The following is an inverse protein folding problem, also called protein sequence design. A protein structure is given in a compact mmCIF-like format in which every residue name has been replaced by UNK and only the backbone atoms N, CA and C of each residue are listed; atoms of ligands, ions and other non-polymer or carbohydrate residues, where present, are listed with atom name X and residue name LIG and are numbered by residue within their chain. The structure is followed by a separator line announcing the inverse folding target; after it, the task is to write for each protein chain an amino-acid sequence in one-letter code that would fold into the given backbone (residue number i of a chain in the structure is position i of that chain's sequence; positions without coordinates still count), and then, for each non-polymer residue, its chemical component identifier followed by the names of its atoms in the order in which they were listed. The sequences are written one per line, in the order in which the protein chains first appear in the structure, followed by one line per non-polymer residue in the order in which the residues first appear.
data_IF_089589388983
#
_entry.id   IF_089589388983
#
_cell.length_a   1.000
_cell.length_b   1.000
_cell.length_c   1.000
_cell.angle_alpha   90.00
_cell.angle_beta   90.00
_cell.angle_gamma   90.00
#
_symmetry.space_group_name_H-M   'P 1'
#
loop_
_entity.id
_entity.type
_entity.pdbx_description
1 polymer ?
#
# COMPACT_ATOMS: atom_id res chain seq x y z
N UNK A 1 -14.46 -12.55 10.75
CA UNK A 1 -13.70 -13.65 9.39
C UNK A 1 -12.23 -13.49 10.03
N UNK A 2 -11.56 -15.04 10.29
CA UNK A 2 -10.51 -15.19 10.64
C UNK A 2 -9.59 -15.48 9.46
N UNK A 3 -8.63 -14.56 9.52
CA UNK A 3 -7.56 -15.15 8.15
C UNK A 3 -6.57 -16.72 8.40
N UNK A 4 -7.00 -17.22 7.78
CA UNK A 4 -5.95 -18.76 7.64
C UNK A 4 -5.11 -18.19 6.48
N UNK A 5 -3.64 -18.34 7.35
CA UNK A 5 -2.12 -18.06 6.85
C UNK A 5 -2.00 -18.96 5.61
N UNK A 6 -2.35 -19.88 6.19
CA UNK A 6 -1.87 -21.37 4.96
C UNK A 6 -2.57 -21.02 3.73
N UNK A 7 -3.56 -20.42 3.40
CA UNK A 7 -4.38 -20.13 2.35
C UNK A 7 -4.05 -18.66 1.90
N UNK A 8 -3.18 -17.94 2.11
CA UNK A 8 -2.60 -16.89 1.22
C UNK A 8 -1.70 -17.39 0.48
N UNK A 9 -2.25 -17.04 -1.05
CA UNK A 9 -1.29 -17.05 -2.05
C UNK A 9 0.42 -16.17 -1.91
N UNK A 10 1.16 -16.93 -2.38
CA UNK A 10 2.13 -15.82 -2.45
C UNK A 10 3.11 -16.07 -4.10
N UNK A 11 3.58 -14.91 -5.01
CA UNK A 11 4.34 -14.99 -5.99
C UNK A 11 5.54 -15.80 -5.98
N UNK A 12 6.45 -16.13 -6.82
CA UNK A 12 7.71 -16.47 -6.96
C UNK A 12 8.71 -16.06 -6.24
N UNK A 13 8.68 -14.70 -5.61
CA UNK A 13 9.47 -14.37 -4.87
C UNK A 13 9.12 -14.26 -3.38
N UNK A 14 8.15 -14.57 -3.02
CA UNK A 14 7.81 -14.72 -1.88
C UNK A 14 6.66 -13.44 -0.98
N UNK A 15 6.05 -13.05 -2.25
CA UNK A 15 5.17 -11.31 -1.62
C UNK A 15 3.40 -12.32 -1.27
N UNK A 16 2.92 -11.59 -1.07
CA UNK A 16 1.61 -11.45 -0.84
C UNK A 16 0.89 -11.47 -2.57
N UNK A 17 0.14 -12.14 -2.54
CA UNK A 17 -0.19 -12.36 -4.27
C UNK A 17 -2.18 -13.01 -3.57
N UNK A 18 -2.88 -12.70 -4.78
CA UNK A 18 -3.83 -13.02 -5.02
C UNK A 18 -4.50 -13.21 -6.28
N UNK A 19 -5.52 -14.19 -6.35
CA UNK A 19 -6.09 -14.62 -7.89
C UNK A 19 -6.86 -13.36 -7.99
N UNK A 20 -6.71 -13.18 -8.87
CA UNK A 20 -7.92 -11.50 -9.97
C UNK A 20 -9.07 -12.81 -10.26
N UNK A 21 -10.10 -11.72 -10.88
CA UNK A 21 -11.53 -12.29 -11.16
C UNK A 21 -10.68 -13.21 -12.87
N UNK A 22 -9.84 -12.73 -13.41
CA UNK A 22 -9.45 -13.01 -14.67
C UNK A 22 -8.48 -14.27 -14.90
N UNK A 23 -8.19 -14.92 -13.34
CA UNK A 23 -7.76 -15.90 -12.87
C UNK A 23 -5.91 -15.82 -12.92
N UNK A 24 -5.30 -14.70 -13.36
CA UNK A 24 -3.89 -14.13 -13.22
C UNK A 24 -3.97 -14.33 -11.59
N UNK A 25 -2.57 -13.96 -11.15
CA UNK A 25 -2.04 -13.80 -10.20
C UNK A 25 -1.66 -12.37 -10.37
N UNK A 26 -1.67 -11.58 -8.98
CA UNK A 26 -1.43 -10.43 -8.97
C UNK A 26 -1.25 -10.48 -7.51
N UNK A 27 0.24 -9.77 -7.44
CA UNK A 27 1.40 -9.21 -6.67
C UNK A 27 0.79 -7.39 -6.46
N UNK A 28 0.49 -7.36 -5.22
CA UNK A 28 -0.14 -5.39 -4.94
C UNK A 28 1.46 -5.13 -4.97
N UNK A 29 1.74 -3.64 -4.82
CA UNK A 29 2.63 -2.56 -5.03
C UNK A 29 2.44 -1.60 -3.36
N UNK A 30 3.00 -1.63 -2.39
CA UNK A 30 2.65 -0.96 -1.30
C UNK A 30 3.96 -0.09 -1.32
N UNK A 31 3.45 1.36 -0.79
CA UNK A 31 4.06 2.56 -0.98
C UNK A 31 5.57 2.81 -0.18
N UNK A 32 6.58 2.69 -0.79
CA UNK A 32 7.84 3.07 -0.48
C UNK A 32 8.64 4.78 0.17
N UNK A 33 8.45 4.97 -1.21
CA UNK A 33 8.65 6.41 -0.90
C UNK A 33 7.82 7.38 -1.82
N UNK A 34 8.26 9.27 -2.01
CA UNK A 34 7.73 9.72 -2.73
C UNK A 34 9.16 10.54 -3.49
N UNK A 35 9.54 10.31 -4.86
CA UNK A 35 10.03 10.98 -5.16
C UNK A 35 9.94 12.64 -5.51
N UNK A 36 10.46 13.54 -3.97
CA UNK A 36 10.48 14.84 -3.51
C UNK A 36 10.86 15.95 -5.08
N UNK A 37 11.83 15.25 -5.50
CA UNK A 37 12.22 15.87 -6.87
C UNK A 37 11.30 16.48 -8.00
N UNK A 38 10.58 15.08 -7.83
CA UNK A 38 9.38 15.03 -9.20
C UNK A 38 7.96 15.51 -8.68
N UNK A 39 7.81 15.27 -7.16
CA UNK A 39 6.36 15.76 -6.92
C UNK A 39 5.80 17.27 -7.11
N UNK A 40 4.98 17.41 -7.40
CA UNK A 40 4.70 18.76 -7.56
C UNK A 40 3.93 19.49 -6.67
N UNK A 41 3.73 18.64 -5.66
CA UNK A 41 2.37 18.70 -4.11
C UNK A 41 1.03 19.39 -4.81
N UNK A 42 0.53 18.68 -5.87
CA UNK A 42 -0.70 18.75 -6.46
C UNK A 42 -1.75 18.06 -5.75
N UNK A 43 -1.35 17.22 -4.38
CA UNK A 43 -2.47 16.29 -3.24
C UNK A 43 -3.16 15.49 -4.33
N UNK A 44 -3.23 14.95 -5.16
CA UNK A 44 -4.54 14.04 -5.86
C UNK A 44 -4.12 12.80 -5.10
N UNK A 45 -2.84 12.06 -4.42
CA UNK A 45 -2.48 11.07 -4.49
C UNK A 45 -2.87 10.69 -3.02
N UNK A 46 -3.35 12.12 -2.10
CA UNK A 46 -3.87 12.05 -0.87
C UNK A 46 -5.38 11.86 -1.10
N UNK A 47 -5.86 12.49 -2.09
CA UNK A 47 -7.51 12.49 -2.04
C UNK A 47 -8.10 11.20 -2.11
N UNK A 48 -7.38 10.28 -3.08
CA UNK A 48 -7.81 8.76 -2.71
C UNK A 48 -6.79 8.08 -1.85
N UNK A 49 -6.50 8.67 -0.83
CA UNK A 49 -5.52 7.60 -0.28
C UNK A 49 -6.91 7.15 0.98
N UNK A 50 -7.43 6.14 0.98
CA UNK A 50 -8.32 5.86 2.09
C UNK A 50 -7.61 5.41 4.01
N UNK A 51 -6.20 5.76 3.47
CA UNK A 51 -5.28 5.18 4.68
C UNK A 51 -4.81 6.22 5.19
N UNK A 52 -5.07 7.32 5.17
CA UNK A 52 -4.16 8.80 5.39
C UNK A 52 -4.24 8.71 6.93
N UNK A 53 -2.89 8.67 6.79
CA UNK A 53 -2.45 9.25 8.17
C UNK A 53 -2.23 10.42 8.12
N UNK A 54 -3.58 11.04 9.42
CA UNK A 54 -3.35 12.35 9.61
C UNK A 54 -2.36 12.80 10.80
N UNK A 55 -1.91 13.55 10.94
CA UNK A 55 -1.21 14.23 11.91
C UNK A 55 -1.88 14.92 13.02
N UNK A 56 -1.63 15.17 13.77
CA UNK A 56 -1.93 16.18 15.29
C UNK A 56 -2.91 17.19 14.76
N UNK A 57 -2.19 17.68 13.58
CA UNK A 57 -2.13 18.81 12.74
C UNK A 57 -3.36 18.84 11.65
N UNK A 58 -3.73 18.05 11.27
CA UNK A 58 -4.54 17.39 10.25
C UNK A 58 -3.85 17.44 9.08
N UNK A 59 -2.48 17.70 8.88
CA UNK A 59 -1.58 17.28 7.94
C UNK A 59 -1.81 15.83 7.37
N UNK A 60 -1.46 15.45 6.07
CA UNK A 60 -1.67 14.01 5.20
C UNK A 60 0.20 13.63 5.69
N UNK A 61 0.84 12.63 6.49
CA UNK A 61 1.79 12.26 6.44
C UNK A 61 1.64 11.03 5.98
N UNK A 62 2.96 11.15 4.90
CA UNK A 62 3.09 10.33 3.49
C UNK A 62 4.29 9.11 4.44
N UNK A 63 4.72 9.71 6.32
CA UNK A 63 5.42 8.41 6.47
C UNK A 63 5.16 7.22 7.31
N UNK A 64 3.57 6.82 6.90
CA UNK A 64 3.23 5.23 7.04
C UNK A 64 3.59 4.23 6.60
N UNK A 65 4.79 3.77 5.51
CA UNK A 65 4.47 2.76 4.64
C UNK A 65 3.41 1.18 5.11
N UNK A 66 3.87 1.45 6.55
CA UNK A 66 2.94 0.24 7.57
C UNK A 66 1.53 0.24 7.40
N UNK A 67 0.92 1.63 7.07
CA UNK A 67 -0.46 1.86 7.17
C UNK A 67 -1.11 1.55 5.00
N UNK A 68 -0.23 1.85 4.37
CA UNK A 68 -0.74 1.92 3.00
C UNK A 68 -0.99 0.88 2.79
N UNK A 69 -2.20 0.19 2.11
CA UNK A 69 -3.33 -0.90 1.88
C UNK A 69 -2.35 -1.30 0.36
N UNK A 70 -1.66 -0.94 -0.25
CA UNK A 70 -1.69 -1.61 -1.83
C UNK A 70 -2.45 -1.38 -2.76
N UNK A 71 -3.50 -0.68 -2.48
CA UNK A 71 -5.06 -0.36 -3.17
C UNK A 71 -3.83 0.32 -4.88
N UNK A 72 -2.94 1.04 -4.81
CA UNK A 72 -2.39 1.50 -5.63
C UNK A 72 -2.92 3.09 -6.54
N UNK A 73 -3.75 3.23 -5.93
CA UNK A 73 -4.45 4.61 -6.36
C UNK A 73 -3.44 5.90 -6.81
N UNK A 74 -2.59 6.05 -5.74
CA UNK A 74 -1.51 7.53 -5.66
C UNK A 74 -0.62 7.08 -6.97
N UNK A 75 -0.24 6.04 -6.83
CA UNK A 75 0.50 5.98 -7.96
C UNK A 75 -0.38 6.07 -9.85
N UNK A 76 -1.37 5.85 -9.90
CA UNK A 76 -2.31 5.87 -10.87
C UNK A 76 -2.86 7.68 -11.15
N UNK A 77 -2.85 8.35 -10.21
CA UNK A 77 -3.26 9.34 -10.18
C UNK A 77 -2.11 10.56 -10.57
N UNK A 78 -0.83 10.11 -9.93
CA UNK A 78 0.04 10.88 -9.91
C UNK A 78 1.10 11.29 -11.19
N UNK A 79 0.86 12.72 -11.63
CA UNK A 79 1.15 13.20 -12.88
C UNK A 79 2.56 13.34 -13.01
N UNK A 80 3.41 13.69 -12.07
CA UNK A 80 4.40 13.50 -11.81
C UNK A 80 5.61 12.25 -11.71
N UNK A 81 4.63 11.19 -11.43
CA UNK A 81 5.17 9.92 -11.56
C UNK A 81 6.01 9.85 -10.59
N UNK A 82 5.68 10.48 -9.45
CA UNK A 82 6.55 10.68 -8.28
C UNK A 82 6.77 9.10 -6.97
N UNK A 83 5.61 8.34 -7.65
CA UNK A 83 5.71 7.30 -6.50
C UNK A 83 6.38 6.07 -6.47
N UNK A 84 6.89 5.93 -5.77
CA UNK A 84 7.66 4.41 -5.73
C UNK A 84 7.07 3.66 -4.42
N UNK A 85 6.20 2.48 -5.48
CA UNK A 85 5.83 1.27 -4.58
C UNK A 85 6.58 0.22 -5.49
N UNK A 86 6.66 -0.91 -3.90
CA UNK A 86 7.44 -2.33 -4.45
C UNK A 86 6.65 -3.22 -3.30
N UNK A 87 6.47 -4.81 -4.05
CA UNK A 87 5.56 -5.91 -3.45
C UNK A 87 6.43 -5.72 -1.89
N UNK A 88 5.65 -6.49 -0.87
CA UNK A 88 6.34 -7.10 0.25
C UNK A 88 6.16 -8.64 0.56
N UNK A 89 6.82 -8.82 0.97
CA UNK A 89 6.87 -10.48 1.64
C UNK A 89 5.89 -10.84 2.24
N UNK A 90 5.45 -11.70 2.23
CA UNK A 90 3.95 -11.74 2.83
C UNK A 90 3.48 -12.09 4.45
N UNK A 91 4.95 -12.69 4.97
CA UNK A 91 4.80 -11.97 6.41
C UNK A 91 4.82 -10.39 6.71
N UNK A 92 5.50 -10.10 5.82
CA UNK A 92 5.26 -8.43 6.26
C UNK A 92 3.83 -7.58 6.05
N UNK A 93 3.52 -8.36 4.80
CA UNK A 93 1.51 -8.19 4.55
C UNK A 93 0.70 -8.31 5.75
N UNK A 94 0.98 -9.56 6.52
CA UNK A 94 0.71 -10.17 7.96
C UNK A 94 0.74 -8.88 9.06
N UNK A 95 2.34 -8.98 9.26
CA UNK A 95 2.31 -8.00 10.08
C UNK A 95 1.67 -6.23 10.19
N UNK A 96 1.65 -5.79 9.02
CA UNK A 96 0.95 -4.78 8.61
C UNK A 96 -0.53 -4.96 8.82
N UNK A 97 -1.39 -6.35 8.59
CA UNK A 97 -2.98 -6.23 8.63
C UNK A 97 -2.90 -6.21 10.44
N UNK A 98 -2.06 -6.90 10.74
CA UNK A 98 -2.38 -6.94 12.40
C UNK A 98 -2.06 -5.97 13.25
N UNK A 99 -1.22 -5.05 12.88
CA UNK A 99 -0.79 -3.74 13.28
C UNK A 99 -2.13 -2.62 13.02
N UNK A 100 -2.81 -2.68 11.76
CA UNK A 100 -3.87 -1.76 10.96
C UNK A 100 -5.06 -1.96 12.18
N UNK A 101 -5.23 -3.42 12.55
CA UNK A 101 -6.60 -4.06 13.22
C UNK A 101 -5.84 -3.53 14.68
N UNK A 102 -5.13 -3.31 15.64
CA UNK A 102 -4.91 -3.25 16.78
C UNK A 102 -4.94 -1.58 16.85
N UNK A 103 -4.72 -0.43 15.65
CA UNK A 103 -4.98 0.65 15.56
C UNK A 103 -6.12 1.63 15.53
N UNK A 104 -7.30 0.89 15.21
CA UNK A 104 -8.67 0.95 15.11
C UNK A 104 -9.47 0.85 16.26
#
# INVERSE_FOLDING_TARGET
MEVNEEELLSDENGNYAYLTFGGYLYTPKYLKDIDHLKCQNCERCLELCETRGIDENGNIIPEFPEICSGCGHCGNVCPAQSIEAKPIPLKEMIERVRKRRNTR
#
